data_IF_550877225433
#
_entry.id   IF_550877225433
#
_cell.length_a   1.000
_cell.length_b   1.000
_cell.length_c   1.000
_cell.angle_alpha   90.00
_cell.angle_beta   90.00
_cell.angle_gamma   90.00
#
_symmetry.space_group_name_H-M   'P 1'
#
loop_
_entity.id
_entity.type
_entity.pdbx_description
1 polymer ?
#
# COMPACT_ATOMS: atom_id res chain seq x y z
N UNK A 1 12.38 -8.41 -10.17
CA UNK A 1 11.05 -7.87 -9.31
C UNK A 1 9.77 -7.92 -9.56
N UNK A 2 8.82 -7.90 -8.71
CA UNK A 2 7.61 -7.63 -9.02
C UNK A 2 7.24 -6.12 -8.11
N UNK A 3 6.20 -5.58 -8.85
CA UNK A 3 5.57 -4.05 -8.23
C UNK A 3 4.10 -4.12 -8.16
N UNK A 4 3.62 -3.14 -7.63
CA UNK A 4 2.19 -3.02 -7.54
C UNK A 4 2.22 -1.54 -6.90
N UNK A 5 1.07 -0.88 -7.50
CA UNK A 5 0.27 0.24 -6.93
C UNK A 5 -0.98 -0.44 -6.05
N UNK A 6 -0.90 -0.12 -4.42
CA UNK A 6 -2.03 -0.44 -3.57
C UNK A 6 -2.72 0.86 -3.33
N UNK A 7 -4.19 1.05 -3.69
CA UNK A 7 -4.42 1.97 -3.26
C UNK A 7 -5.45 1.84 -1.88
N UNK A 8 -5.26 2.12 -1.22
CA UNK A 8 -5.96 2.44 0.58
C UNK A 8 -6.83 3.19 0.51
N UNK A 9 -8.40 2.63 1.23
CA UNK A 9 -9.23 3.48 2.05
C UNK A 9 -8.62 3.88 3.23
N UNK A 10 -8.71 4.98 4.19
CA UNK A 10 -8.51 4.92 5.36
C UNK A 10 -9.14 5.30 6.36
N UNK A 11 -9.34 5.10 7.59
CA UNK A 11 -10.22 5.78 8.37
C UNK A 11 -10.09 6.91 8.53
N UNK A 12 -11.45 7.66 9.01
CA UNK A 12 -11.12 9.22 9.05
C UNK A 12 -10.09 9.31 9.90
N UNK A 13 -9.12 11.07 9.32
CA UNK A 13 -8.27 11.38 10.38
C UNK A 13 -7.31 10.85 10.40
N UNK A 14 -7.13 9.28 9.67
CA UNK A 14 -5.37 8.23 9.49
C UNK A 14 -5.23 8.28 8.07
N UNK A 15 -5.34 9.04 7.46
CA UNK A 15 -4.75 8.73 5.92
C UNK A 15 -2.91 9.41 5.96
N UNK A 16 -2.80 10.27 6.95
CA UNK A 16 -1.38 10.25 7.06
C UNK A 16 -0.72 9.58 7.95
N UNK A 17 -0.93 8.84 9.13
CA UNK A 17 -0.68 7.98 10.26
C UNK A 17 -0.41 6.36 8.82
N UNK A 18 -1.23 6.38 7.97
CA UNK A 18 -1.00 5.22 7.27
C UNK A 18 -0.07 5.56 6.36
N UNK A 19 0.33 6.52 5.46
CA UNK A 19 0.93 7.00 5.06
C UNK A 19 2.46 6.66 5.62
N UNK A 20 2.80 7.21 7.13
CA UNK A 20 3.96 6.82 7.41
C UNK A 20 4.21 5.59 8.13
N UNK A 21 2.96 4.77 8.60
CA UNK A 21 3.50 3.26 8.66
C UNK A 21 3.88 2.53 7.54
N UNK A 22 3.59 2.80 6.28
CA UNK A 22 3.59 2.30 5.08
C UNK A 22 4.80 2.75 4.59
N UNK A 23 5.53 3.93 4.95
CA UNK A 23 7.46 4.16 4.61
C UNK A 23 7.63 3.25 5.12
N UNK A 24 7.58 3.21 6.71
CA UNK A 24 9.06 2.42 7.34
C UNK A 24 8.68 0.97 6.67
N UNK A 25 7.89 0.39 5.87
CA UNK A 25 7.81 -0.87 5.44
C UNK A 25 8.98 -0.81 4.23
N UNK A 26 10.11 -1.70 4.48
CA UNK A 26 11.09 -1.82 3.38
C UNK A 26 10.80 -2.01 1.66
N UNK A 27 9.70 -2.31 1.73
CA UNK A 27 9.10 -3.57 0.71
C UNK A 27 8.09 -1.81 -0.01
N UNK A 28 7.63 -1.28 0.94
CA UNK A 28 7.24 -0.06 0.32
C UNK A 28 8.44 0.95 -0.58
N UNK A 29 8.01 0.70 -1.78
CA UNK A 29 9.03 2.62 -2.14
C UNK A 29 8.70 3.83 -2.16
N UNK A 30 7.02 4.12 -2.36
CA UNK A 30 6.68 5.78 -2.06
C UNK A 30 4.84 5.19 -1.45
N UNK A 31 4.65 6.35 -0.62
CA UNK A 31 2.91 6.43 -0.39
C UNK A 31 2.82 7.39 -0.42
N UNK A 32 1.67 8.21 -0.75
CA UNK A 32 1.43 9.35 -0.59
C UNK A 32 -0.10 9.28 -0.47
N UNK A 33 -0.49 10.94 0.26
CA UNK A 33 -1.53 11.21 0.47
C UNK A 33 -1.94 11.57 -0.75
N UNK A 34 -3.63 11.28 -0.77
CA UNK A 34 -4.21 12.04 -2.36
C UNK A 34 -5.42 12.29 -1.63
N UNK A 35 -6.57 13.11 -2.60
CA UNK A 35 -7.58 12.98 -2.85
C UNK A 35 -8.37 12.09 -3.69
N UNK A 36 -9.96 11.93 -3.20
CA UNK A 36 -10.46 11.06 -4.40
C UNK A 36 -11.08 10.11 -3.50
N UNK A 37 -11.77 8.94 -4.19
CA UNK A 37 -11.99 7.59 -3.46
C UNK A 37 -11.05 6.92 -2.73
N UNK A 38 -9.40 7.15 -2.79
CA UNK A 38 -8.67 6.39 -2.24
C UNK A 38 -8.21 7.79 -1.34
N UNK A 39 -7.32 7.40 -0.37
CA UNK A 39 -6.91 7.67 0.49
C UNK A 39 -5.13 8.40 0.49
N UNK A 40 -4.91 7.05 0.06
CA UNK A 40 -3.57 6.52 -0.05
C UNK A 40 -3.16 5.63 -0.83
N UNK A 41 -2.07 6.05 -1.60
CA UNK A 41 -1.34 5.35 -2.94
C UNK A 41 0.21 4.72 -2.56
N UNK A 42 0.35 3.47 -2.63
CA UNK A 42 1.51 3.15 -2.11
C UNK A 42 2.19 2.50 -3.19
N UNK A 43 3.50 2.31 -3.88
CA UNK A 43 4.04 1.21 -4.74
C UNK A 43 4.81 0.62 -4.01
N UNK A 44 4.73 -0.31 -4.05
CA UNK A 44 5.47 -1.76 -3.58
C UNK A 44 6.00 -2.42 -4.24
N UNK A 45 7.17 -3.34 -3.59
CA UNK A 45 8.03 -4.01 -4.53
C UNK A 45 8.37 -5.28 -3.54
N UNK A 46 8.87 -6.51 -4.66
CA UNK A 46 8.57 -7.88 -3.64
C UNK A 46 9.47 -8.55 -4.65
N UNK A 47 10.18 -9.76 -4.20
CA UNK A 47 10.65 -10.93 -5.01
C UNK A 47 10.07 -11.40 -6.18
N UNK A 48 9.01 -11.91 -5.49
CA UNK A 48 7.82 -12.40 -6.35
C UNK A 48 6.56 -12.13 -6.26
N UNK A 49 5.77 -12.84 -6.79
CA UNK A 49 4.04 -12.17 -6.68
C UNK A 49 3.88 -12.69 -5.15
N UNK A 50 4.18 -13.88 -4.77
CA UNK A 50 3.90 -14.63 -3.65
C UNK A 50 4.05 -13.67 -2.20
N UNK A 51 5.22 -13.18 -2.53
CA UNK A 51 6.18 -12.64 -1.25
C UNK A 51 5.17 -11.12 -1.26
N UNK A 52 4.72 -10.73 -2.74
CA UNK A 52 3.91 -9.16 -2.87
C UNK A 52 2.93 -9.58 -1.96
N UNK A 53 1.80 -10.74 -2.07
CA UNK A 53 0.83 -11.23 -1.51
C UNK A 53 1.15 -11.07 -0.26
N UNK A 54 1.74 -11.54 0.42
CA UNK A 54 1.85 -11.67 1.78
C UNK A 54 2.28 -10.37 2.89
N UNK A 55 3.13 -9.52 1.77
CA UNK A 55 3.47 -8.16 2.40
C UNK A 55 2.12 -7.30 2.45
N UNK A 56 0.93 -7.16 1.64
CA UNK A 56 -0.22 -7.00 1.23
C UNK A 56 -0.64 -7.13 2.36
N UNK A 57 -1.22 -8.83 2.61
CA UNK A 57 -1.56 -9.05 3.95
C UNK A 57 -1.19 -9.12 5.50
N UNK A 58 0.07 -8.95 5.42
CA UNK A 58 0.30 -9.39 6.39
C UNK A 58 0.89 -7.76 6.89
N UNK A 59 0.84 -7.06 5.92
CA UNK A 59 2.00 -6.29 6.69
C UNK A 59 1.30 -4.44 6.25
N UNK A 60 0.29 -4.47 5.27
CA UNK A 60 -0.46 -3.14 4.47
C UNK A 60 -1.97 -3.40 4.99
N UNK A 61 -2.60 -4.31 5.39
CA UNK A 61 -4.01 -4.94 5.41
C UNK A 61 -3.89 -4.59 7.11
N UNK A 62 -3.10 -4.79 8.04
CA UNK A 62 -2.88 -4.92 9.41
C UNK A 62 -2.44 -3.82 9.62
N UNK A 63 -1.89 -2.28 9.06
CA UNK A 63 -1.71 -1.15 9.61
C UNK A 63 -3.50 -0.56 10.14
N UNK A 64 -3.01 -0.11 11.29
CA UNK A 64 -4.08 0.81 11.76
C UNK A 64 -4.58 1.88 11.10
N UNK A 65 -5.70 1.68 11.04
CA UNK A 65 -6.51 2.86 9.83
C UNK A 65 -7.09 2.35 8.54
N UNK A 66 -6.23 1.16 8.33
CA UNK A 66 -6.32 0.79 6.86
C UNK A 66 -7.84 0.01 7.04
N UNK A 67 -8.80 0.75 5.89
CA UNK A 67 -10.32 -0.41 5.95
C UNK A 67 -10.08 -0.82 4.56
N UNK A 68 -9.52 -0.39 4.00
CA UNK A 68 -9.78 -1.23 2.43
C UNK A 68 -8.67 -0.66 1.51
N UNK A 69 -8.43 -2.04 0.35
CA UNK A 69 -7.06 -1.95 -0.21
C UNK A 69 -7.42 -2.44 -1.70
N UNK A 70 -7.02 -1.68 -2.67
CA UNK A 70 -7.00 -2.61 -3.99
C UNK A 70 -5.47 -2.41 -4.45
N UNK A 71 -5.55 -3.74 -5.48
CA UNK A 71 -3.79 -3.61 -5.43
C UNK A 71 -3.89 -3.74 -7.22
N UNK A 72 -2.81 -2.96 -7.95
CA UNK A 72 -2.81 -3.15 -9.24
C UNK A 72 -1.61 -3.45 -9.64
N UNK A 73 -1.28 -4.65 -10.46
CA UNK A 73 0.05 -5.27 -10.27
C UNK A 73 0.69 -4.17 -11.94
N UNK A 74 2.03 -3.99 -11.42
CA UNK A 74 2.74 -3.78 -12.47
C UNK A 74 3.13 -4.18 -13.84
N UNK A 75 2.51 -4.72 -14.78
CA UNK A 75 2.43 -5.74 -15.61
C UNK A 75 3.28 -5.14 -17.10
N UNK A 76 3.80 -3.79 -17.15
CA UNK A 76 4.58 -3.33 -18.30
C UNK A 76 5.11 -2.04 -17.80
N UNK A 77 5.65 -1.15 -18.76
CA UNK A 77 6.40 -0.20 -18.74
C UNK A 77 5.57 1.43 -19.11
#
# INVERSE_FOLDING_TARGET
MVQAYVFIQAAMGKPSAVAEALRRLPEVKSAVVVTGPYDVIALIEAPDLQALGRVITERIQTIEGVERTLTSLVTGI
#
